data_IF_850647636226
#
_entry.id   IF_850647636226
#
_cell.length_a   1.000
_cell.length_b   1.000
_cell.length_c   1.000
_cell.angle_alpha   90.00
_cell.angle_beta   90.00
_cell.angle_gamma   90.00
#
_symmetry.space_group_name_H-M   'P 1'
#
loop_
_entity.id
_entity.type
_entity.pdbx_description
1 polymer ?
#
# COMPACT_ATOMS: atom_id res chain seq x y z
N UNK A 1 -13.68 4.22 16.84
CA UNK A 1 -14.06 3.26 16.14
C UNK A 1 -13.72 2.94 14.16
N UNK A 2 -13.73 4.15 14.14
CA UNK A 2 -12.95 4.23 12.38
C UNK A 2 -11.57 3.79 12.33
N UNK A 3 -11.10 3.94 12.89
CA UNK A 3 -9.50 3.95 12.69
C UNK A 3 -9.52 1.99 12.97
N UNK A 4 -9.98 1.70 13.82
CA UNK A 4 -9.58 -0.05 14.04
C UNK A 4 -10.63 -0.67 12.99
N UNK A 5 -11.39 0.03 12.18
CA UNK A 5 -12.37 -0.97 11.59
C UNK A 5 -11.87 -0.66 10.31
N UNK A 6 -11.02 0.05 9.80
CA UNK A 6 -10.80 0.61 8.56
C UNK A 6 -10.10 -0.90 7.81
N UNK A 7 -8.86 -1.67 8.45
CA UNK A 7 -8.54 -3.03 8.25
C UNK A 7 -9.44 -4.18 9.05
N UNK A 8 -10.24 -4.09 9.45
CA UNK A 8 -11.06 -5.03 10.23
C UNK A 8 -10.96 -6.39 9.55
N UNK A 9 -10.89 -7.74 9.89
CA UNK A 9 -10.71 -9.07 9.72
C UNK A 9 -11.33 -9.77 10.46
N UNK A 10 -12.18 -10.58 10.24
CA UNK A 10 -12.92 -11.47 10.67
C UNK A 10 -12.30 -12.12 12.16
N UNK A 11 -11.34 -12.17 11.99
CA UNK A 11 -10.75 -12.91 13.24
C UNK A 11 -10.48 -11.61 14.56
N UNK A 12 -11.03 -10.34 14.34
CA UNK A 12 -10.90 -9.35 15.02
C UNK A 12 -12.74 -9.19 16.05
N UNK A 13 -13.23 -10.09 15.34
CA UNK A 13 -14.79 -10.14 16.34
C UNK A 13 -14.58 -10.96 17.83
N UNK A 14 -12.96 -11.57 17.93
CA UNK A 14 -13.19 -12.29 19.14
C UNK A 14 -11.56 -11.99 19.63
N UNK A 15 -11.26 -10.90 18.89
CA UNK A 15 -9.98 -10.21 19.71
C UNK A 15 -10.25 -9.26 20.86
N UNK A 16 -9.39 -9.99 22.07
CA UNK A 16 -9.75 -9.53 23.34
C UNK A 16 -8.25 -8.38 24.04
N UNK A 17 -7.63 -8.12 22.64
CA UNK A 17 -6.43 -7.18 22.51
C UNK A 17 -6.93 -5.80 22.97
N UNK A 18 -6.89 -5.24 24.22
CA UNK A 18 -6.63 -3.85 24.45
C UNK A 18 -6.46 -3.12 23.27
N UNK A 19 -6.98 -2.16 22.41
CA UNK A 19 -6.61 -1.34 21.55
C UNK A 19 -5.81 -0.21 21.91
N UNK A 20 -6.36 0.28 22.93
CA UNK A 20 -5.10 1.44 23.73
C UNK A 20 -5.66 1.47 25.27
N UNK A 21 -4.99 2.12 26.11
CA UNK A 21 -5.50 2.60 27.86
C UNK A 21 -6.42 3.59 27.60
N UNK A 22 -6.30 4.26 27.08
CA UNK A 22 -6.77 5.84 26.53
C UNK A 22 -8.29 5.80 26.15
N UNK A 23 -9.03 4.27 25.81
CA UNK A 23 -10.45 4.29 25.20
C UNK A 23 -10.71 3.10 25.97
N UNK A 24 -11.29 3.84 27.69
CA UNK A 24 -11.39 3.06 28.30
C UNK A 24 -11.22 1.18 28.42
N UNK A 25 -9.81 0.70 28.21
CA UNK A 25 -9.31 -0.21 28.16
C UNK A 25 -10.19 -1.31 26.85
N UNK A 26 -10.92 -0.34 25.62
CA UNK A 26 -11.54 -1.25 24.99
C UNK A 26 -10.87 -2.03 23.98
N UNK A 27 -11.73 -3.30 24.00
CA UNK A 27 -11.08 -3.90 22.97
C UNK A 27 -11.20 -4.38 21.50
N UNK A 28 -10.35 -4.93 21.07
CA UNK A 28 -10.86 -4.45 19.37
C UNK A 28 -11.97 -5.22 18.95
N UNK A 29 -12.53 -6.09 19.83
CA UNK A 29 -13.70 -6.71 19.44
C UNK A 29 -14.81 -5.97 19.93
N UNK A 30 -14.45 -4.87 21.18
CA UNK A 30 -15.39 -4.41 21.58
C UNK A 30 -16.03 -3.16 20.40
N UNK A 31 -15.11 -2.77 19.65
CA UNK A 31 -14.85 -1.89 18.78
C UNK A 31 -15.32 -2.63 17.66
N UNK A 32 -15.29 -3.53 17.20
CA UNK A 32 -15.50 -4.32 16.28
C UNK A 32 -16.96 -3.86 15.46
N UNK A 33 -17.17 -3.73 14.02
CA UNK A 33 -18.52 -3.47 13.33
C UNK A 33 -18.61 -4.01 12.14
N UNK A 34 -18.17 -5.02 11.97
CA UNK A 34 -17.80 -5.88 11.01
C UNK A 34 -16.66 -5.95 9.88
N UNK A 35 -16.09 -7.34 9.13
CA UNK A 35 -15.34 -7.16 8.31
C UNK A 35 -14.99 -6.08 7.12
N UNK A 36 -14.18 -5.61 6.88
CA UNK A 36 -13.90 -4.60 5.71
C UNK A 36 -12.76 -5.45 4.83
N UNK A 37 -11.77 -6.53 5.25
CA UNK A 37 -10.89 -7.23 4.90
C UNK A 37 -11.93 -8.62 4.79
N UNK A 38 -12.01 -9.41 3.68
CA UNK A 38 -12.23 -10.71 3.73
C UNK A 38 -11.02 -12.22 3.99
N UNK A 39 -11.60 -13.12 4.88
CA UNK A 39 -10.55 -13.91 4.98
C UNK A 39 -9.49 -14.39 4.63
N UNK A 40 -8.61 -14.20 3.48
CA UNK A 40 -7.61 -14.17 2.84
C UNK A 40 -6.75 -12.78 2.97
N UNK A 41 -7.68 -12.03 3.70
CA UNK A 41 -6.77 -10.32 3.80
C UNK A 41 -7.11 -9.07 2.52
N UNK A 42 -7.76 -10.32 1.50
CA UNK A 42 -8.16 -8.86 0.72
C UNK A 42 -9.27 -7.96 0.70
N UNK A 43 -9.31 -7.14 0.32
CA UNK A 43 -10.85 -6.50 -0.12
C UNK A 43 -11.16 -5.72 -1.05
N UNK A 44 -12.17 -5.76 -1.73
CA UNK A 44 -12.62 -5.04 -2.13
C UNK A 44 -13.49 -3.45 -2.29
N UNK A 45 -13.43 -2.60 -3.93
CA UNK A 45 -13.82 -1.81 -3.45
C UNK A 45 -14.44 -1.51 -5.00
N UNK A 46 -15.61 -0.97 -5.12
CA UNK A 46 -16.37 -0.75 -6.67
C UNK A 46 -16.38 -1.71 -7.27
N UNK A 47 -16.84 -3.31 -6.28
CA UNK A 47 -17.25 -4.25 -6.68
C UNK A 47 -16.15 -5.59 -6.75
N UNK A 48 -15.21 -5.29 -6.92
CA UNK A 48 -13.61 -6.07 -7.39
C UNK A 48 -12.18 -5.57 -6.48
N UNK A 49 -11.52 -6.35 -6.34
CA UNK A 49 -10.11 -6.26 -5.75
C UNK A 49 -9.47 -5.33 -6.40
N UNK A 50 -8.95 -4.45 -5.92
CA UNK A 50 -7.95 -3.58 -6.20
C UNK A 50 -7.00 -3.16 -5.06
N UNK A 51 -5.53 -3.56 -6.18
CA UNK A 51 -4.51 -3.29 -4.94
C UNK A 51 -4.03 -1.70 -4.59
N UNK A 52 -4.44 -1.02 -5.14
CA UNK A 52 -4.25 0.28 -5.19
C UNK A 52 -4.72 0.89 -3.70
N UNK A 53 -6.34 0.64 -3.50
CA UNK A 53 -7.38 0.40 -2.80
C UNK A 53 -6.79 -0.25 -1.62
N UNK A 54 -6.28 -1.42 -1.40
CA UNK A 54 -5.45 -2.26 -0.40
C UNK A 54 -4.28 -1.27 0.01
N UNK A 55 -3.44 -0.98 -0.83
CA UNK A 55 -2.24 -0.20 -0.65
C UNK A 55 -2.45 0.89 0.24
N UNK A 56 -3.62 2.38 -0.16
CA UNK A 56 -3.86 3.38 0.50
C UNK A 56 -4.61 3.39 1.68
N UNK A 57 -5.23 2.60 2.46
CA UNK A 57 -5.42 2.31 3.66
C UNK A 57 -4.47 2.49 4.56
N UNK A 58 -3.33 1.60 4.42
CA UNK A 58 -2.07 2.38 5.22
C UNK A 58 -1.84 3.19 4.75
N UNK A 59 -1.39 4.06 3.77
CA UNK A 59 -1.33 5.18 3.66
C UNK A 59 -1.84 6.17 4.43
N UNK A 60 -2.92 5.93 4.60
CA UNK A 60 -3.81 6.81 5.05
C UNK A 60 -3.96 6.96 6.57
N UNK A 61 -3.68 5.70 7.21
CA UNK A 61 -3.32 5.10 8.30
C UNK A 61 -1.89 5.83 9.06
N UNK A 62 -1.06 5.54 8.63
CA UNK A 62 -0.01 6.03 8.70
C UNK A 62 0.00 7.80 8.64
N UNK A 63 -0.63 8.42 7.83
CA UNK A 63 -0.38 9.73 7.98
C UNK A 63 -1.16 10.37 9.11
N UNK A 64 -2.09 9.66 9.29
CA UNK A 64 -2.96 10.04 10.50
C UNK A 64 -1.82 9.80 11.54
N UNK A 65 -1.44 8.69 11.89
CA UNK A 65 -0.73 7.95 12.88
C UNK A 65 0.93 8.96 13.04
N UNK A 66 1.37 9.83 12.09
CA UNK A 66 2.11 10.40 11.70
C UNK A 66 1.78 12.08 12.51
N UNK A 67 0.76 12.18 12.37
CA UNK A 67 0.17 13.68 12.74
C UNK A 67 0.48 14.01 14.04
N UNK A 68 0.04 12.75 15.12
CA UNK A 68 -0.26 12.87 16.57
C UNK A 68 1.27 13.39 17.12
N UNK A 69 2.83 12.59 16.31
CA UNK A 69 3.99 12.64 17.17
C UNK A 69 4.70 14.03 16.70
N UNK A 70 4.17 14.41 15.19
CA UNK A 70 4.73 15.50 14.94
C UNK A 70 4.14 16.88 15.57
N UNK A 71 3.05 16.80 16.17
CA UNK A 71 2.11 17.98 16.54
C UNK A 71 2.90 17.94 18.20
N UNK A 72 3.28 17.04 18.39
CA UNK A 72 4.35 16.53 19.82
C UNK A 72 4.99 17.55 19.78
N UNK A 73 6.58 17.17 18.71
CA UNK A 73 7.26 17.72 18.26
C UNK A 73 7.15 19.36 18.39
N UNK A 74 6.41 19.74 17.65
CA UNK A 74 6.25 21.17 17.62
C UNK A 74 5.78 21.59 18.68
N UNK A 75 5.18 21.53 19.65
CA UNK A 75 4.54 21.52 20.70
C UNK A 75 5.79 22.14 21.38
N UNK A 76 6.28 20.69 21.97
CA UNK A 76 7.92 20.89 22.50
C UNK A 76 8.54 21.79 22.16
N UNK A 77 8.88 22.12 21.03
CA UNK A 77 10.15 23.72 19.87
C UNK A 77 9.18 24.60 20.52
N UNK A 78 7.81 24.63 20.58
CA UNK A 78 7.27 26.45 20.83
C UNK A 78 7.55 26.38 22.64
N UNK A 79 7.23 25.21 23.36
CA UNK A 79 7.52 25.53 24.46
C UNK A 79 8.62 26.02 25.18
N UNK A 80 9.51 24.98 24.22
CA UNK A 80 11.09 25.46 24.80
C UNK A 80 11.63 26.84 23.79
N UNK A 81 10.78 27.29 23.07
CA UNK A 81 11.43 28.94 22.69
C UNK A 81 10.48 29.84 23.38
N UNK A 82 9.70 29.40 24.37
CA UNK A 82 8.62 29.97 25.24
C UNK A 82 9.59 30.72 26.65
N UNK A 83 10.28 29.30 26.90
CA UNK A 83 11.12 29.13 28.60
C UNK A 83 11.96 30.18 27.91
N UNK A 84 13.13 30.29 27.06
CA UNK A 84 14.11 31.39 26.42
C UNK A 84 13.50 32.48 27.01
N UNK A 85 11.85 32.67 26.70
CA UNK A 85 11.89 34.53 27.12
C UNK A 85 10.74 34.96 28.32
N UNK A 86 10.00 33.42 28.91
CA UNK A 86 10.19 33.93 30.53
C UNK A 86 9.69 32.49 31.60
N UNK A 87 10.36 32.38 32.19
CA UNK A 87 10.45 31.29 33.41
C UNK A 87 8.80 31.80 34.10
N UNK A 88 7.74 30.97 34.11
CA UNK A 88 6.60 30.65 34.59
C UNK A 88 5.56 29.77 34.70
N UNK A 89 5.67 28.63 35.66
CA UNK A 89 5.40 27.89 35.18
C UNK A 89 3.83 27.54 35.05
N UNK A 90 3.26 27.08 34.03
CA UNK A 90 1.97 26.43 33.39
C UNK A 90 2.55 24.93 33.21
N UNK A 91 2.10 24.01 34.07
CA UNK A 91 2.54 22.52 33.52
C UNK A 91 1.21 22.06 32.60
N UNK A 92 1.98 22.21 30.87
CA UNK A 92 1.23 21.48 30.02
C UNK A 92 0.64 20.00 30.45
N UNK A 93 -0.86 19.60 30.27
CA UNK A 93 -0.65 18.30 30.30
C UNK A 93 0.23 17.58 29.65
N UNK A 94 0.74 16.38 30.69
CA UNK A 94 1.40 15.49 29.97
C UNK A 94 1.01 14.50 28.95
N UNK A 95 0.87 15.25 27.60
CA UNK A 95 0.74 14.03 26.60
C UNK A 95 1.46 12.99 26.66
N UNK A 96 1.29 11.75 27.33
CA UNK A 96 1.95 10.51 26.90
C UNK A 96 2.59 10.42 25.63
N UNK A 97 3.53 10.03 25.77
CA UNK A 97 4.17 9.56 23.85
C UNK A 97 2.96 8.53 23.73
N UNK A 98 1.95 8.89 22.54
CA UNK A 98 0.84 8.40 22.61
C UNK A 98 1.69 7.13 21.22
N UNK A 99 1.59 5.79 21.51
CA UNK A 99 1.72 4.89 20.58
C UNK A 99 1.08 5.06 20.01
N UNK A 100 1.51 5.20 18.70
CA UNK A 100 0.24 5.45 17.70
C UNK A 100 -0.03 4.27 16.76
N UNK A 101 1.36 3.34 17.17
CA UNK A 101 1.00 1.74 16.10
C UNK A 101 -0.10 1.39 16.27
N UNK A 102 -1.34 1.35 17.14
CA UNK A 102 -2.28 0.81 17.46
C UNK A 102 -3.55 1.51 16.03
N UNK A 103 -2.97 1.77 15.53
CA UNK A 103 -4.01 2.99 14.50
C UNK A 103 -3.54 1.92 13.11
N UNK A 104 -2.09 1.62 12.90
CA UNK A 104 -1.82 0.55 11.80
C UNK A 104 -2.23 -1.10 12.10
N UNK A 105 -2.90 -1.53 12.97
CA UNK A 105 -3.72 -2.41 13.02
C UNK A 105 -4.05 -3.68 12.01
N UNK A 106 -3.41 -4.68 11.42
CA UNK A 106 -3.55 -5.50 10.75
C UNK A 106 -2.99 -5.08 9.62
N UNK A 107 -2.09 -3.64 9.29
CA UNK A 107 -1.24 -3.34 8.06
C UNK A 107 -0.16 -4.42 7.57
N UNK A 108 0.29 -4.71 8.91
CA UNK A 108 1.24 -5.59 8.91
C UNK A 108 0.86 -6.57 8.11
N UNK A 109 -0.05 -7.19 8.31
CA UNK A 109 -0.85 -8.42 7.88
C UNK A 109 -1.12 -8.20 6.32
N UNK A 110 -1.93 -7.40 5.96
CA UNK A 110 -2.14 -7.18 4.65
C UNK A 110 -0.88 -7.13 4.05
N UNK A 111 0.40 -6.52 4.31
CA UNK A 111 1.20 -6.48 3.25
C UNK A 111 1.50 -7.82 3.54
N UNK A 112 1.97 -8.62 4.37
CA UNK A 112 2.61 -9.69 3.69
C UNK A 112 1.65 -10.90 3.73
N UNK A 113 0.47 -10.87 3.31
CA UNK A 113 -0.07 -11.62 3.04
C UNK A 113 -1.09 -11.12 1.64
N UNK A 114 -1.13 -10.18 1.57
CA UNK A 114 -1.24 -9.50 -0.17
C UNK A 114 -0.64 -8.87 -0.69
N UNK A 115 0.45 -7.53 0.16
CA UNK A 115 1.13 -6.67 -1.27
C UNK A 115 2.29 -7.20 -1.18
N UNK A 116 2.87 -7.78 -0.27
CA UNK A 116 4.37 -8.61 -0.94
C UNK A 116 4.20 -9.04 -2.14
N UNK A 117 3.03 -9.62 -2.13
CA UNK A 117 2.44 -10.70 -3.36
C UNK A 117 2.31 -10.33 -4.46
N UNK A 118 1.78 -8.77 -4.24
CA UNK A 118 1.64 -8.25 -5.79
C UNK A 118 2.66 -7.55 -6.02
N UNK A 119 3.66 -7.16 -5.09
CA UNK A 119 4.51 -6.17 -5.30
C UNK A 119 5.29 -6.14 -6.90
N UNK A 120 5.96 -5.79 -7.64
CA UNK A 120 6.88 -5.90 -8.73
C UNK A 120 8.06 -5.59 -8.50
N UNK A 121 9.52 -5.59 -9.13
CA UNK A 121 10.50 -5.75 -8.65
C UNK A 121 11.10 -4.17 -8.81
N UNK A 122 10.50 -3.45 -9.47
CA UNK A 122 10.67 -1.85 -9.71
C UNK A 122 9.84 -1.21 -8.23
N UNK A 123 9.05 -2.06 -7.18
CA UNK A 123 8.02 -1.54 -6.46
C UNK A 123 7.06 -0.70 -6.67
N UNK A 124 6.56 -1.01 -8.09
CA UNK A 124 5.26 -1.28 -8.29
C UNK A 124 3.97 -2.14 -7.70
N UNK A 125 2.72 -2.07 -7.78
CA UNK A 125 1.79 -2.70 -7.18
C UNK A 125 1.25 -3.69 -8.59
N UNK A 126 1.50 -5.00 -8.85
CA UNK A 126 0.28 -5.70 -10.15
C UNK A 126 -1.29 -4.87 -9.51
N UNK A 127 -2.02 -5.11 -10.26
CA UNK A 127 -3.40 -4.62 -10.80
C UNK A 127 -4.03 -5.51 -11.83
N UNK A 128 -4.40 -7.29 -10.81
CA UNK A 128 -5.00 -8.21 -11.66
C UNK A 128 -5.94 -8.15 -11.57
N UNK A 129 -7.29 -7.38 -11.21
CA UNK A 129 -8.39 -7.13 -11.62
C UNK A 129 -8.49 -5.11 -12.07
N UNK A 130 -7.40 -4.68 -12.99
CA UNK A 130 -7.18 -3.71 -13.29
C UNK A 130 -7.16 -2.92 -12.31
N UNK A 131 -7.49 -1.02 -12.60
CA UNK A 131 -7.72 -0.02 -11.71
C UNK A 131 -8.49 1.09 -12.87
N UNK A 132 -9.55 1.11 -12.38
CA UNK A 132 -10.25 2.27 -12.44
C UNK A 132 -9.78 3.68 -12.44
N UNK A 133 -9.09 3.86 -11.57
CA UNK A 133 -8.44 5.14 -11.38
C UNK A 133 -7.21 5.46 -12.11
N UNK A 134 -6.35 4.17 -12.46
CA UNK A 134 -5.41 3.55 -13.21
C UNK A 134 -4.05 4.53 -13.52
N UNK A 135 -3.55 5.75 -12.24
CA UNK A 135 -2.38 6.32 -11.90
C UNK A 135 -1.86 6.38 -11.01
N UNK A 136 -2.37 5.77 -10.24
CA UNK A 136 -2.10 5.54 -8.80
C UNK A 136 -0.54 4.68 -8.57
N UNK A 137 -0.13 4.08 -9.60
CA UNK A 137 1.23 3.28 -9.33
C UNK A 137 2.12 3.52 -8.61
N UNK A 138 2.22 4.77 -8.23
CA UNK A 138 3.22 5.45 -7.97
C UNK A 138 3.22 6.08 -6.96
N UNK A 139 1.56 6.03 -6.00
CA UNK A 139 1.27 5.80 -4.49
C UNK A 139 1.96 5.57 -3.22
N UNK A 140 2.30 4.41 -3.53
CA UNK A 140 2.33 3.76 -2.41
C UNK A 140 3.71 3.67 -1.85
N UNK A 141 4.64 4.67 -1.90
CA UNK A 141 5.66 4.81 -1.69
C UNK A 141 5.34 5.62 0.27
N UNK A 142 4.44 5.79 0.41
CA UNK A 142 4.24 6.48 1.72
C UNK A 142 3.75 5.04 2.57
N UNK A 143 3.28 4.19 1.85
CA UNK A 143 2.74 3.05 2.67
C UNK A 143 4.01 2.42 3.01
N UNK A 144 4.89 1.81 2.20
CA UNK A 144 6.67 1.52 2.22
C UNK A 144 6.85 1.94 3.44
N UNK A 145 7.08 3.45 3.81
CA UNK A 145 7.37 4.24 4.68
C UNK A 145 6.51 3.83 5.67
N UNK A 146 5.03 3.95 6.30
CA UNK A 146 4.58 3.68 7.52
C UNK A 146 4.91 2.04 7.75
N UNK A 147 5.12 1.62 7.02
CA UNK A 147 5.49 -0.16 7.02
C UNK A 147 7.36 -0.59 7.53
N UNK A 148 7.66 0.56 6.98
CA UNK A 148 9.34 0.76 7.33
C UNK A 148 9.74 1.13 9.04
N UNK A 149 9.31 2.52 9.03
CA UNK A 149 9.16 3.38 9.85
C UNK A 149 8.21 2.78 11.38
N UNK A 150 7.07 2.93 11.19
CA UNK A 150 6.26 2.89 12.34
C UNK A 150 6.34 1.06 12.75
N UNK A 151 6.15 0.16 11.73
CA UNK A 151 6.14 -1.50 11.81
C UNK A 151 7.64 -2.49 12.27
N UNK A 152 8.27 -1.51 11.39
CA UNK A 152 9.74 -2.33 11.57
C UNK A 152 9.77 -3.32 10.49
N UNK A 153 9.37 -3.06 9.34
CA UNK A 153 9.27 -3.90 8.34
C UNK A 153 10.07 -3.51 7.52
N UNK A 154 11.31 -5.05 6.80
CA UNK A 154 12.80 -4.22 6.00
C UNK A 154 11.90 -5.01 4.59
N UNK A 155 11.19 -5.20 4.44
CA UNK A 155 10.69 -5.52 2.92
C UNK A 155 9.91 -4.21 2.72
N UNK A 156 9.52 -3.87 3.63
CA UNK A 156 9.14 -2.39 2.78
C UNK A 156 10.41 -1.25 2.76
N UNK A 157 11.33 -1.14 3.60
CA UNK A 157 12.23 -0.54 3.08
C UNK A 157 12.74 -0.92 1.98
N UNK A 158 13.21 -2.29 1.27
CA UNK A 158 13.43 -2.44 -0.27
C UNK A 158 12.57 -1.78 -1.49
N UNK A 159 10.81 -2.15 -1.24
CA UNK A 159 10.05 -1.43 -1.59
C UNK A 159 9.97 0.04 -1.69
N UNK A 160 10.16 0.78 -0.54
CA UNK A 160 9.95 2.38 -1.03
C UNK A 160 11.48 2.59 -1.45
N UNK A 161 12.58 2.19 -1.23
CA UNK A 161 14.19 2.42 -2.05
C UNK A 161 13.43 2.15 -4.09
N UNK A 162 12.88 1.09 -3.77
CA UNK A 162 12.26 0.70 -5.55
C UNK A 162 11.80 1.51 -6.22
N UNK A 163 10.79 1.85 -5.53
CA UNK A 163 9.60 2.86 -5.93
C UNK A 163 10.12 4.55 -6.15
N UNK A 164 11.46 4.85 -5.43
CA UNK A 164 11.62 6.41 -5.00
C UNK A 164 13.13 5.86 -6.43
N UNK A 165 13.16 5.09 -6.37
CA UNK A 165 14.19 5.02 -7.79
C UNK A 165 13.12 5.16 -8.95
N UNK A 166 11.87 4.35 -8.94
CA UNK A 166 11.28 4.81 -9.92
C UNK A 166 10.83 6.24 -9.68
N UNK A 167 10.32 6.59 -9.33
CA UNK A 167 9.74 7.92 -9.29
C UNK A 167 10.72 9.05 -9.86
N UNK A 168 12.22 8.80 -9.64
CA UNK A 168 13.24 9.34 -10.37
C UNK A 168 13.58 9.15 -11.53
N UNK A 169 13.87 8.12 -11.77
CA UNK A 169 13.93 7.64 -12.99
C UNK A 169 12.61 8.04 -14.38
N UNK A 170 11.08 8.24 -13.85
CA UNK A 170 10.12 8.37 -14.47
C UNK A 170 10.20 10.37 -14.39
N UNK A 171 10.81 10.65 -13.78
CA UNK A 171 10.87 12.18 -13.58
C UNK A 171 12.42 12.63 -14.47
N UNK A 172 13.02 12.19 -15.27
CA UNK A 172 13.99 12.04 -15.99
C UNK A 172 13.55 12.18 -17.23
N UNK A 173 12.63 11.24 -17.52
CA UNK A 173 11.46 11.10 -19.11
C UNK A 173 11.00 12.33 -19.43
N UNK A 174 11.00 13.57 -18.90
CA UNK A 174 10.36 15.30 -19.19
C UNK A 174 11.24 16.16 -18.59
N UNK A 175 11.72 17.12 -19.71
CA UNK A 175 12.14 18.09 -19.73
C UNK A 175 12.09 19.07 -18.28
N UNK A 176 10.90 18.79 -17.88
CA UNK A 176 10.43 19.49 -16.21
C UNK A 176 10.31 18.67 -15.12
N UNK A 177 10.56 17.57 -15.61
CA UNK A 177 10.16 16.61 -14.46
C UNK A 177 8.67 15.95 -14.21
N UNK A 178 7.73 16.61 -15.07
CA UNK A 178 6.13 16.18 -15.01
C UNK A 178 6.42 14.93 -15.84
N UNK A 179 6.74 13.68 -15.19
CA UNK A 179 6.01 12.65 -15.62
C UNK A 179 4.79 12.21 -16.14
N UNK A 180 3.64 12.77 -15.41
CA UNK A 180 2.66 12.28 -15.49
C UNK A 180 1.19 13.16 -16.20
N UNK A 181 1.96 13.62 -17.22
CA UNK A 181 1.81 14.28 -18.53
C UNK A 181 0.27 13.78 -19.14
N UNK A 182 -0.45 13.72 -18.30
CA UNK A 182 -1.85 13.63 -18.68
C UNK A 182 -3.00 14.52 -18.54
N UNK A 183 -3.91 15.08 -20.04
CA UNK A 183 -4.60 15.93 -19.86
C UNK A 183 -6.04 16.01 -18.17
N UNK A 184 -6.02 14.96 -18.49
CA UNK A 184 -6.91 14.24 -16.61
C UNK A 184 -6.27 14.19 -15.29
N UNK A 185 -5.15 13.95 -15.72
CA UNK A 185 -4.26 13.82 -14.49
C UNK A 185 -3.20 15.41 -13.92
N UNK A 186 -2.81 15.89 -15.02
CA UNK A 186 -2.16 17.38 -14.83
C UNK A 186 -1.63 17.43 -13.31
N UNK A 187 -1.57 18.74 -13.05
CA UNK A 187 -1.01 19.39 -11.85
C UNK A 187 -1.38 18.75 -10.76
N UNK A 188 -2.72 18.54 -10.44
CA UNK A 188 -3.19 17.71 -9.39
C UNK A 188 -2.45 16.25 -8.76
N UNK A 189 -2.29 15.73 -10.08
CA UNK A 189 -1.48 14.17 -9.54
C UNK A 189 -0.32 14.64 -9.50
N UNK A 190 0.47 15.77 -10.18
CA UNK A 190 2.27 15.96 -9.29
C UNK A 190 2.13 16.01 -8.44
N UNK A 191 0.71 16.94 -7.11
CA UNK A 191 0.46 17.78 -6.21
C UNK A 191 1.06 16.28 -5.15
N UNK A 192 0.12 15.41 -5.71
CA UNK A 192 -0.35 13.79 -4.79
C UNK A 192 0.78 13.35 -4.81
N UNK A 193 2.15 13.24 -5.78
CA UNK A 193 2.96 12.62 -5.58
C UNK A 193 4.21 12.99 -5.00
N UNK A 194 3.98 14.73 -5.28
CA UNK A 194 4.95 15.16 -4.26
C UNK A 194 4.86 15.30 -2.47
N UNK A 195 3.16 15.27 -2.59
CA UNK A 195 2.62 15.10 -1.14
C UNK A 195 3.45 13.66 -0.35
N UNK A 196 3.09 12.81 -1.73
CA UNK A 196 3.49 11.10 -0.89
C UNK A 196 5.47 11.09 -0.69
N UNK A 197 5.97 11.72 -1.52
CA UNK A 197 7.43 11.64 -1.06
C UNK A 197 7.65 12.68 0.12
N UNK A 198 7.08 13.93 0.37
CA UNK A 198 7.16 14.67 1.35
C UNK A 198 6.88 13.69 2.65
N UNK A 199 5.45 13.03 2.46
CA UNK A 199 5.12 12.42 3.71
C UNK A 199 6.20 11.35 4.31
N UNK A 200 6.91 10.52 3.15
CA UNK A 200 7.62 9.44 3.29
C UNK A 200 8.89 10.04 3.89
N UNK A 201 9.59 11.46 3.49
CA UNK A 201 10.40 12.01 4.38
C UNK A 201 10.10 12.57 5.52
N UNK A 202 8.95 13.00 5.96
CA UNK A 202 8.67 12.69 7.60
C UNK A 202 8.21 11.68 8.19
N UNK A 203 8.04 10.89 8.00
CA UNK A 203 8.19 9.46 8.25
C UNK A 203 9.18 9.49 8.77
N UNK A 204 10.33 9.46 8.34
CA UNK A 204 12.17 8.68 8.92
C UNK A 204 12.63 10.08 9.18
N UNK A 205 11.51 11.52 9.52
CA UNK A 205 12.03 12.03 10.08
C UNK A 205 11.79 12.00 11.76
N UNK A 206 10.33 11.87 11.65
CA UNK A 206 9.86 11.18 13.32
C UNK A 206 10.45 9.92 13.41
N UNK A 207 9.97 9.04 12.47
CA UNK A 207 10.91 7.36 13.05
C UNK A 207 11.37 6.76 12.33
N UNK A 208 12.81 7.22 12.03
CA UNK A 208 14.19 6.95 11.71
C UNK A 208 14.77 5.61 12.06
N UNK A 209 14.62 4.89 10.66
CA UNK A 209 14.96 3.54 10.32
C UNK A 209 16.87 3.47 10.70
N UNK A 210 17.71 4.24 11.23
CA UNK A 210 18.21 3.93 11.40
C UNK A 210 19.26 2.85 11.80
N UNK A 211 20.40 2.36 11.44
CA UNK A 211 20.81 1.22 11.27
C UNK A 211 20.37 -0.15 11.04
N UNK A 212 18.82 -0.11 9.89
CA UNK A 212 18.42 -0.40 9.63
C UNK A 212 18.76 -1.22 8.67
N UNK A 213 18.48 -2.26 7.50
CA UNK A 213 18.84 -2.56 5.94
C UNK A 213 18.01 -2.92 5.62
N UNK A 214 17.43 -2.64 4.56
CA UNK A 214 16.57 -3.24 3.34
C UNK A 214 16.69 -4.65 3.51
N UNK A 215 15.86 -5.38 3.10
CA UNK A 215 15.48 -6.73 2.62
C UNK A 215 16.41 -6.89 1.38
N UNK A 216 17.55 -7.65 1.56
CA UNK A 216 18.39 -8.31 0.07
C UNK A 216 17.35 -9.04 -1.12
N UNK A 217 17.08 -8.21 -2.15
CA UNK A 217 16.27 -8.72 -3.31
C UNK A 217 16.54 -10.62 -3.48
N UNK A 218 17.19 -10.88 -3.60
CA UNK A 218 17.35 -12.42 -2.96
C UNK A 218 16.38 -13.02 -2.19
N UNK A 219 16.68 -12.71 -0.90
CA UNK A 219 16.30 -13.28 0.52
C UNK A 219 14.63 -12.71 -0.08
N UNK A 220 14.12 -11.79 -0.53
CA UNK A 220 12.61 -11.54 -0.78
C UNK A 220 12.36 -12.40 -1.82
N UNK A 221 12.88 -12.73 -2.73
CA UNK A 221 12.83 -14.16 -3.92
C UNK A 221 12.45 -15.45 -3.00
N UNK A 222 13.26 -15.64 -2.21
CA UNK A 222 13.29 -16.70 -1.46
C UNK A 222 11.90 -16.95 -0.88
N UNK A 223 11.37 -16.22 -0.04
CA UNK A 223 10.20 -16.33 0.33
C UNK A 223 9.02 -16.03 -0.38
N UNK A 224 9.18 -15.49 -1.33
CA UNK A 224 7.72 -15.11 -2.06
C UNK A 224 7.68 -15.61 -3.62
N UNK A 225 8.72 -16.55 -3.90
CA UNK A 225 8.79 -17.58 -5.44
C UNK A 225 8.04 -18.98 -4.75
N UNK A 226 7.16 -18.56 -5.21
CA UNK A 226 5.74 -19.79 -5.33
C UNK A 226 4.80 -19.10 -6.15
N UNK A 227 3.40 -19.73 -5.72
CA UNK A 227 2.38 -19.99 -6.44
C UNK A 227 1.44 -19.28 -5.25
N UNK A 228 0.65 -18.42 -5.53
CA UNK A 228 -0.65 -18.04 -4.56
C UNK A 228 -1.59 -18.01 -4.89
N UNK A 229 -2.75 -18.70 -4.19
CA UNK A 229 -3.91 -18.35 -4.83
C UNK A 229 -5.24 -17.22 -3.97
N UNK A 230 -5.63 -16.22 -4.09
CA UNK A 230 -6.63 -15.45 -3.38
C UNK A 230 -7.99 -16.17 -3.73
N UNK A 231 -8.96 -17.14 -2.70
CA UNK A 231 -9.76 -17.44 -3.29
C UNK A 231 -11.00 -16.47 -3.48
N UNK A 232 -10.46 -15.66 -2.54
CA UNK A 232 -12.03 -14.29 -2.31
C UNK A 232 -12.36 -13.37 -3.43
N UNK A 233 -11.07 -13.52 -3.86
CA UNK A 233 -11.28 -12.49 -5.48
C UNK A 233 -10.68 -13.25 -6.52
N UNK A 234 -10.47 -14.49 -6.51
CA UNK A 234 -10.39 -15.37 -7.45
C UNK A 234 -9.14 -15.07 -8.51
N UNK A 235 -8.12 -14.68 -7.67
CA UNK A 235 -6.64 -14.57 -8.63
C UNK A 235 -5.79 -15.29 -7.89
N UNK A 236 -4.70 -16.02 -9.02
CA UNK A 236 -3.78 -16.77 -9.12
C UNK A 236 -2.50 -15.34 -9.66
N UNK A 237 -1.50 -16.00 -8.49
CA UNK A 237 -0.24 -15.32 -8.90
C UNK A 237 1.26 -15.95 -8.90
N UNK A 238 1.98 -16.04 -9.56
CA UNK A 238 2.94 -16.86 -9.89
C UNK A 238 4.38 -15.92 -9.84
N UNK A 239 5.70 -16.16 -9.04
CA UNK A 239 6.93 -15.36 -9.08
C UNK A 239 8.08 -16.44 -9.34
N UNK A 240 8.17 -16.31 -10.37
CA UNK A 240 9.72 -17.20 -10.97
C UNK A 240 11.25 -16.33 -10.82
N UNK A 241 12.43 -16.82 -10.50
CA UNK A 241 13.34 -15.75 -11.01
C UNK A 241 13.48 -14.88 -12.28
N UNK A 242 12.55 -15.78 -12.93
CA UNK A 242 12.44 -14.63 -14.27
C UNK A 242 11.46 -14.18 -14.57
N UNK A 243 10.10 -13.90 -14.41
CA UNK A 243 9.25 -13.63 -13.95
C UNK A 243 8.37 -13.71 -13.31
N UNK A 244 7.35 -12.83 -13.57
CA UNK A 244 6.08 -12.20 -12.11
C UNK A 244 4.69 -12.32 -13.16
N UNK A 245 3.82 -13.18 -12.71
CA UNK A 245 2.52 -13.15 -13.40
C UNK A 245 1.29 -13.25 -12.77
N UNK A 246 0.19 -13.01 -12.69
CA UNK A 246 -0.72 -12.57 -11.92
C UNK A 246 -1.82 -13.14 -13.03
N UNK A 247 -3.09 -13.70 -12.40
CA UNK A 247 -3.73 -13.95 -13.71
C UNK A 247 -5.27 -13.98 -12.71
N UNK A 248 -6.19 -13.33 -12.82
CA UNK A 248 -7.82 -13.42 -12.75
C UNK A 248 -8.77 -13.75 -13.36
N UNK A 249 -9.48 -14.89 -12.67
CA UNK A 249 -10.72 -15.44 -12.78
C UNK A 249 -12.02 -14.70 -12.16
N UNK A 250 -11.56 -13.77 -11.56
CA UNK A 250 -13.42 -13.09 -11.38
C UNK A 250 -13.93 -12.93 -12.56
N UNK A 251 -15.33 -12.94 -12.57
CA UNK A 251 -16.39 -12.57 -13.19
C UNK A 251 -16.89 -11.34 -12.78
N UNK A 252 -17.48 -10.52 -14.02
CA UNK A 252 -18.15 -9.13 -13.59
C UNK A 252 -17.42 -8.20 -14.27
N UNK A 253 -17.50 -6.77 -13.97
CA UNK A 253 -17.69 -5.57 -14.94
C UNK A 253 -16.09 -4.82 -14.80
N UNK A 254 -15.14 -5.90 -14.00
CA UNK A 254 -14.04 -5.58 -14.06
C UNK A 254 -13.28 -6.75 -14.26
N UNK A 255 -13.69 -8.11 -15.03
CA UNK A 255 -12.86 -9.21 -14.75
C UNK A 255 -11.73 -9.23 -15.91
N UNK A 256 -10.60 -8.54 -15.47
CA UNK A 256 -9.57 -8.52 -16.15
C UNK A 256 -8.28 -10.15 -16.10
N UNK A 257 -7.75 -10.77 -17.03
CA UNK A 257 -7.41 -11.86 -16.98
C UNK A 257 -6.26 -11.87 -16.76
N UNK A 258 -5.13 -11.08 -17.28
CA UNK A 258 -3.35 -11.43 -16.46
C UNK A 258 -2.46 -10.17 -16.82
N UNK A 259 -1.47 -10.68 -16.19
CA UNK A 259 -0.07 -9.41 -16.05
C UNK A 259 1.03 -10.38 -15.74
N UNK A 260 1.49 -9.82 -16.80
CA UNK A 260 3.30 -10.27 -16.89
C UNK A 260 4.34 -9.46 -16.28
N UNK A 261 5.09 -9.96 -15.83
CA UNK A 261 6.24 -8.72 -15.86
C UNK A 261 7.45 -9.64 -15.79
N UNK A 262 9.09 -9.21 -15.98
CA UNK A 262 9.67 -9.23 -15.52
C UNK A 262 10.30 -9.21 -14.08
N UNK A 263 11.17 -10.48 -13.13
CA UNK A 263 11.69 -10.01 -11.95
C UNK A 263 12.67 -8.99 -11.65
N UNK A 264 13.45 -9.13 -13.36
CA UNK A 264 14.30 -7.85 -13.18
C UNK A 264 13.69 -6.61 -12.99
N UNK A 265 13.99 -5.98 -12.21
CA UNK A 265 13.99 -4.26 -12.34
C UNK A 265 14.17 -3.53 -13.18
N UNK A 266 15.63 -4.04 -13.65
CA UNK A 266 16.43 -3.31 -15.15
C UNK A 266 15.54 -3.49 -16.56
N UNK A 267 14.81 -4.81 -16.41
CA UNK A 267 14.58 -5.59 -17.77
C UNK A 267 12.76 -4.27 -17.98
N UNK A 268 12.39 -4.54 -16.62
CA UNK A 268 11.12 -3.65 -16.70
C UNK A 268 10.82 -2.13 -16.95
N UNK A 269 10.19 -2.65 -18.89
CA UNK A 269 10.03 -1.12 -19.32
C UNK A 269 8.44 -0.87 -19.07
N UNK A 270 7.98 -1.40 -18.62
CA UNK A 270 6.37 -1.06 -18.68
C UNK A 270 5.85 0.40 -17.97
N UNK A 271 6.30 0.81 -19.17
CA UNK A 271 5.25 2.44 -19.13
C UNK A 271 4.18 1.85 -19.61
N UNK A 272 3.29 2.01 -18.12
CA UNK A 272 1.51 1.85 -18.45
C UNK A 272 1.14 2.78 -18.85
N UNK A 273 1.05 3.10 -19.89
CA UNK A 273 0.35 4.06 -20.66
C UNK A 273 -1.12 4.80 -20.02
N UNK A 274 -1.75 5.83 -19.52
CA UNK A 274 -2.82 6.00 -18.78
C UNK A 274 -3.78 5.67 -20.16
N UNK A 275 -4.49 4.71 -19.46
CA UNK A 275 -5.74 4.68 -19.87
C UNK A 275 -6.76 3.84 -19.06
N UNK A 276 -8.02 4.75 -18.51
CA UNK A 276 -8.88 4.16 -17.38
C UNK A 276 -9.20 2.67 -17.92
N UNK A 277 -9.22 1.88 -16.77
CA UNK A 277 -9.12 0.74 -17.00
C UNK A 277 -7.75 -0.12 -17.85
N UNK A 278 -6.92 0.72 -18.31
CA UNK A 278 -5.75 -0.22 -18.51
C UNK A 278 -4.63 -0.76 -17.41
N UNK A 279 -4.61 -1.99 -17.33
CA UNK A 279 -3.63 -2.52 -16.65
C UNK A 279 -2.36 -3.02 -17.33
N UNK A 280 -1.94 -2.32 -18.41
CA UNK A 280 -0.78 -2.66 -19.15
C UNK A 280 -0.35 -3.83 -19.77
N UNK A 281 -1.36 -5.10 -19.34
CA UNK A 281 -1.52 -6.16 -19.68
C UNK A 281 -1.46 -7.05 -20.84
N UNK A 282 -1.25 -8.48 -20.40
CA UNK A 282 -1.40 -9.38 -21.39
C UNK A 282 -3.22 -9.41 -21.24
N UNK A 283 -4.45 -8.86 -22.42
CA UNK A 283 -5.48 -8.69 -22.40
C UNK A 283 -5.94 -9.67 -23.36
N UNK A 284 -6.23 -10.80 -23.81
CA UNK A 284 -6.73 -11.46 -24.42
C UNK A 284 -7.82 -12.08 -24.32
N UNK A 285 -8.64 -12.03 -26.11
CA UNK A 285 -9.71 -12.40 -26.15
C UNK A 285 -9.72 -13.76 -27.18
N UNK A 286 -10.16 -14.90 -27.36
CA UNK A 286 -10.32 -15.64 -28.59
C UNK A 286 -11.98 -15.40 -29.25
N UNK A 287 -12.00 -15.43 -30.54
CA UNK A 287 -13.19 -15.54 -30.96
C UNK A 287 -13.83 -17.14 -31.64
N UNK A 288 -14.50 -16.99 -31.41
CA UNK A 288 -15.42 -18.94 -31.47
C UNK A 288 -16.21 -18.56 -32.65
N UNK A 289 -16.71 -19.18 -34.48
CA UNK A 289 -17.62 -19.37 -35.04
C UNK A 289 -17.62 -17.53 -35.07
N UNK A 290 -16.83 -16.53 -34.88
CA UNK A 290 -17.18 -14.66 -35.11
C UNK A 290 -17.58 -13.90 -34.14
N UNK A 291 -17.57 -14.95 -33.35
CA UNK A 291 -18.40 -14.38 -31.82
C UNK A 291 -17.14 -13.89 -30.66
N UNK A 292 -16.96 -13.14 -30.32
CA UNK A 292 -16.02 -12.62 -29.14
C UNK A 292 -16.67 -13.60 -27.98
N UNK A 293 -15.72 -14.38 -27.48
CA UNK A 293 -16.20 -14.81 -26.12
C UNK A 293 -14.87 -14.52 -24.95
N UNK A 294 -14.91 -14.20 -24.10
CA UNK A 294 -14.16 -14.11 -23.14
C UNK A 294 -14.16 -15.21 -22.45
N UNK A 295 -12.59 -15.77 -21.86
CA UNK A 295 -12.75 -17.13 -21.45
C UNK A 295 -13.10 -16.89 -19.66
N UNK A 296 -13.87 -17.94 -19.77
CA UNK A 296 -14.40 -18.14 -18.07
C UNK A 296 -14.10 -19.57 -17.76
N UNK A 297 -13.32 -19.44 -16.59
CA UNK A 297 -12.94 -20.41 -15.91
C UNK A 297 -14.20 -20.74 -14.98
N UNK A 298 -15.18 -22.26 -15.44
CA UNK A 298 -16.25 -22.40 -14.81
C UNK A 298 -15.34 -23.17 -13.59
N UNK A 299 -15.38 -22.81 -12.26
CA UNK A 299 -14.71 -23.58 -10.94
C UNK A 299 -13.35 -22.92 -10.08
N UNK A 300 -13.49 -23.87 -9.28
CA UNK A 300 -11.86 -23.28 -8.38
C UNK A 300 -10.66 -23.65 -9.38
N UNK A 301 -9.46 -22.79 -9.25
CA UNK A 301 -8.28 -23.37 -9.92
C UNK A 301 -7.92 -24.61 -9.24
N UNK A 302 -7.78 -25.46 -9.48
CA UNK A 302 -6.65 -26.90 -8.96
C UNK A 302 -5.50 -26.59 -8.37
#
# INVERSE_FOLDING_TARGET
>A
DFVVNSYSHPSDATDTTVVTPWIDNATVADLYRGPNLFSDWTLQNHGFFHTSYQNVVIQELGEAALIIPLAEMERRRLSSAKKRRKRRHTQAPDFVHADTRWMLRNCGAVERNVLNWLTLADGELAMPNGNDWSLFLYDQVTSYSTMACMLGDDDALLFERLALKQIARRQRTTADGSWLLHPDVGARRMGVEGHRVMMTWLMHHVFPTTGRRPTAWADFLSRYRAARYFPCQRIVRTLTPDYFACFSFATGKHSYTGYIAPTDSTKNNLVVPYRKYNTGNIIGYYTVKGRHTNARLVGEPI
#
